data_IF_694618164159
#
_entry.id   IF_694618164159
#
_cell.length_a   1.000
_cell.length_b   1.000
_cell.length_c   1.000
_cell.angle_alpha   90.00
_cell.angle_beta   90.00
_cell.angle_gamma   90.00
#
_symmetry.space_group_name_H-M   'P 1'
#
loop_
_entity.id
_entity.type
_entity.pdbx_description
1 polymer ?
#
# COMPACT_ATOMS: atom_id res chain seq x y z
N UNK A 1 59.44 18.12 -26.47
CA UNK A 1 58.52 18.56 -25.39
C UNK A 1 56.90 18.24 -25.13
N UNK A 2 56.33 17.60 -26.29
CA UNK A 2 54.99 17.89 -25.92
C UNK A 2 54.30 16.30 -24.70
N UNK A 3 54.85 15.76 -24.93
CA UNK A 3 54.32 13.96 -24.49
C UNK A 3 54.50 14.35 -22.70
N UNK A 4 55.35 14.80 -22.48
CA UNK A 4 55.75 15.08 -20.71
C UNK A 4 55.21 15.97 -19.95
N UNK A 5 54.21 17.10 -21.23
CA UNK A 5 53.22 17.73 -20.04
C UNK A 5 51.55 17.54 -19.90
N UNK A 6 51.73 16.82 -20.91
CA UNK A 6 50.03 15.91 -21.08
C UNK A 6 49.74 15.37 -19.72
N UNK A 7 50.81 14.57 -19.57
CA UNK A 7 51.05 13.67 -17.97
C UNK A 7 51.23 14.45 -16.86
N UNK A 8 51.50 15.50 -16.79
CA UNK A 8 51.13 16.37 -15.67
C UNK A 8 50.15 17.13 -15.17
N UNK A 9 49.55 17.38 -16.65
CA UNK A 9 47.98 18.06 -16.77
C UNK A 9 47.08 17.05 -16.64
N UNK A 10 46.88 15.47 -16.82
CA UNK A 10 46.14 14.79 -16.28
C UNK A 10 46.25 14.30 -14.72
N UNK A 11 47.71 14.56 -14.20
CA UNK A 11 47.66 14.21 -13.04
C UNK A 11 47.61 15.65 -12.31
N UNK A 12 47.40 16.33 -12.28
CA UNK A 12 46.96 17.60 -11.90
C UNK A 12 44.95 17.52 -11.80
N UNK A 13 44.65 16.79 -13.09
CA UNK A 13 43.21 17.11 -12.76
C UNK A 13 42.99 15.80 -11.72
N UNK A 14 43.26 14.77 -12.21
CA UNK A 14 42.65 13.92 -11.08
C UNK A 14 43.14 14.20 -9.50
N UNK A 15 44.34 14.69 -9.24
CA UNK A 15 44.32 15.70 -7.94
C UNK A 15 43.70 16.45 -7.95
N UNK A 16 42.55 17.40 -8.45
CA UNK A 16 41.34 18.41 -8.13
C UNK A 16 40.42 17.76 -8.01
N UNK A 17 40.25 16.12 -9.11
CA UNK A 17 39.06 15.62 -8.94
C UNK A 17 38.79 14.43 -7.72
N UNK A 18 39.87 14.46 -6.75
CA UNK A 18 39.82 13.75 -5.56
C UNK A 18 40.52 14.89 -4.01
N UNK A 19 40.54 15.90 -4.71
CA UNK A 19 40.56 16.88 -3.46
C UNK A 19 39.80 17.89 -3.19
N UNK A 20 38.87 17.90 -3.79
CA UNK A 20 37.69 18.84 -3.70
C UNK A 20 35.96 18.76 -3.43
N UNK A 21 35.68 17.64 -2.26
CA UNK A 21 34.40 17.50 -1.78
C UNK A 21 34.42 17.26 -0.48
N UNK A 22 35.19 17.49 0.50
CA UNK A 22 35.04 17.35 1.61
C UNK A 22 33.94 18.59 2.14
N UNK A 23 32.92 18.66 2.48
CA UNK A 23 31.93 19.32 2.81
C UNK A 23 31.49 18.57 3.62
N UNK A 24 31.52 19.00 5.08
CA UNK A 24 30.95 18.04 5.80
C UNK A 24 29.37 18.36 6.00
N UNK A 25 28.85 17.22 5.61
CA UNK A 25 27.44 17.38 6.02
C UNK A 25 27.82 16.10 6.97
N UNK A 26 26.86 16.06 8.37
CA UNK A 26 26.98 15.71 9.61
C UNK A 26 25.84 14.76 9.30
N UNK A 27 26.11 13.49 8.72
CA UNK A 27 25.57 12.36 8.74
C UNK A 27 25.36 12.19 10.00
N UNK A 28 24.02 12.51 10.72
CA UNK A 28 23.61 12.04 11.98
C UNK A 28 23.30 10.19 11.54
N UNK A 29 24.56 9.69 11.69
CA UNK A 29 24.17 8.38 11.77
C UNK A 29 22.91 7.92 12.84
N UNK A 30 22.01 7.62 12.23
CA UNK A 30 21.48 6.99 12.93
C UNK A 30 21.83 5.55 12.84
N UNK A 31 22.51 5.17 13.76
CA UNK A 31 22.63 3.64 14.14
C UNK A 31 21.11 3.40 14.02
N UNK A 32 20.55 2.62 12.73
CA UNK A 32 20.21 1.14 13.30
C UNK A 32 20.46 0.33 13.79
N UNK A 33 20.51 0.22 14.98
CA UNK A 33 20.52 -1.36 15.73
C UNK A 33 19.45 -2.04 14.86
N UNK A 34 20.54 -2.93 13.59
CA UNK A 34 20.30 -4.32 13.44
C UNK A 34 20.43 -5.30 14.15
N UNK A 35 19.44 -5.86 14.66
CA UNK A 35 19.46 -6.93 15.92
C UNK A 35 19.87 -8.09 14.87
N UNK A 36 21.23 -8.25 15.14
CA UNK A 36 22.12 -9.59 14.22
C UNK A 36 21.01 -10.76 13.89
N UNK A 37 20.54 -11.23 14.64
CA UNK A 37 19.44 -12.05 14.28
C UNK A 37 18.44 -11.73 13.41
N UNK A 38 18.85 -11.77 11.99
CA UNK A 38 17.92 -12.00 10.66
C UNK A 38 18.00 -13.14 10.60
N UNK A 39 16.87 -13.79 11.26
CA UNK A 39 16.01 -15.32 10.67
C UNK A 39 15.99 -14.74 9.19
N UNK A 40 16.38 -15.08 8.18
CA UNK A 40 15.45 -14.76 7.13
C UNK A 40 14.54 -15.51 6.98
N UNK A 41 13.36 -14.93 6.87
CA UNK A 41 11.99 -15.27 6.91
C UNK A 41 11.74 -15.25 5.96
N UNK A 42 11.70 -17.15 5.33
CA UNK A 42 11.26 -17.51 4.14
C UNK A 42 9.74 -17.38 4.21
N UNK A 43 8.93 -16.93 3.57
CA UNK A 43 7.62 -17.53 2.80
C UNK A 43 7.61 -18.94 2.75
N UNK A 44 6.54 -19.43 4.28
CA UNK A 44 6.45 -21.22 3.83
C UNK A 44 5.54 -21.39 2.46
N UNK A 45 6.16 -22.61 2.05
CA UNK A 45 5.72 -23.10 0.98
C UNK A 45 4.21 -23.02 0.41
N UNK A 46 3.18 -23.77 1.77
CA UNK A 46 1.89 -23.14 1.35
C UNK A 46 1.67 -22.38 1.03
N UNK A 47 2.34 -21.18 1.75
CA UNK A 47 1.59 -19.25 1.56
C UNK A 47 2.18 -18.97 0.16
N UNK A 48 2.99 -19.46 -0.26
CA UNK A 48 3.95 -18.88 -1.39
C UNK A 48 3.19 -19.51 -2.78
N UNK A 49 2.80 -20.47 -2.65
CA UNK A 49 2.23 -21.56 -3.33
C UNK A 49 0.58 -20.77 -4.23
N UNK A 50 0.34 -19.82 -3.28
CA UNK A 50 -1.40 -19.56 -4.14
C UNK A 50 -0.92 -18.27 -5.00
N UNK A 51 0.91 -17.80 -5.19
CA UNK A 51 1.00 -16.80 -5.91
C UNK A 51 1.56 -17.01 -7.11
N UNK A 52 0.96 -16.31 -8.16
CA UNK A 52 1.24 -16.70 -9.93
C UNK A 52 2.04 -15.36 -9.96
N UNK A 53 2.54 -15.23 -10.95
CA UNK A 53 3.06 -14.13 -12.23
C UNK A 53 2.68 -14.41 -13.50
N UNK A 54 2.02 -13.30 -13.56
CA UNK A 54 2.14 -13.38 -14.90
C UNK A 54 3.15 -12.81 -15.64
N UNK A 55 3.56 -13.22 -17.33
CA UNK A 55 4.40 -12.79 -18.28
C UNK A 55 4.68 -11.61 -18.59
N UNK A 56 3.65 -10.57 -18.25
CA UNK A 56 3.74 -9.17 -18.05
C UNK A 56 4.99 -9.00 -16.64
N UNK A 57 4.88 -9.69 -15.69
CA UNK A 57 5.80 -9.35 -14.19
C UNK A 57 7.04 -9.78 -15.37
N UNK A 58 7.84 -9.46 -16.23
CA UNK A 58 9.14 -10.42 -16.99
C UNK A 58 10.43 -10.10 -15.70
N UNK A 59 10.34 -8.92 -15.69
CA UNK A 59 11.86 -8.39 -15.01
C UNK A 59 12.05 -9.25 -13.21
N UNK A 60 12.87 -9.24 -13.15
CA UNK A 60 13.34 -9.89 -11.83
C UNK A 60 12.98 -9.59 -10.86
N UNK A 61 13.37 -7.93 -10.65
CA UNK A 61 12.68 -6.42 -9.67
C UNK A 61 11.55 -6.51 -8.87
N UNK A 62 10.96 -6.51 -10.20
CA UNK A 62 9.33 -6.38 -9.68
C UNK A 62 8.83 -7.51 -9.44
N UNK A 63 9.07 -8.64 -9.67
CA UNK A 63 8.65 -10.19 -8.85
C UNK A 63 9.53 -9.94 -7.43
N UNK A 64 10.62 -9.72 -7.45
CA UNK A 64 11.29 -9.63 -5.72
C UNK A 64 10.80 -8.52 -5.11
N UNK A 65 10.05 -7.74 -5.60
CA UNK A 65 9.51 -6.44 -4.69
C UNK A 65 8.41 -7.08 -4.07
N UNK A 66 7.50 -7.49 -5.20
CA UNK A 66 6.09 -8.19 -4.61
C UNK A 66 6.05 -9.37 -3.49
N UNK A 67 7.06 -10.24 -4.23
CA UNK A 67 7.64 -11.20 -2.81
C UNK A 67 7.92 -10.55 -1.93
N UNK A 68 9.20 -9.61 -1.67
CA UNK A 68 9.57 -8.70 -0.55
C UNK A 68 8.14 -8.42 0.67
N UNK A 69 7.35 -7.92 -0.08
CA UNK A 69 5.96 -6.92 0.39
C UNK A 69 4.87 -8.24 1.42
N UNK A 70 4.68 -9.60 0.61
CA UNK A 70 3.99 -10.57 1.06
C UNK A 70 4.80 -10.90 1.66
N UNK A 71 6.45 -11.46 1.90
CA UNK A 71 6.87 -11.56 3.35
C UNK A 71 6.94 -10.93 4.40
N UNK A 72 7.42 -9.19 4.00
CA UNK A 72 6.82 -8.45 5.21
C UNK A 72 5.34 -8.83 5.47
N UNK A 73 4.44 -8.72 4.99
CA UNK A 73 3.14 -9.07 5.54
C UNK A 73 2.89 -10.15 6.31
N UNK A 74 4.13 -11.57 5.81
CA UNK A 74 3.83 -12.59 6.53
C UNK A 74 4.47 -12.24 7.88
N UNK A 75 5.31 -11.68 7.83
CA UNK A 75 6.53 -11.22 9.05
C UNK A 75 5.43 -10.93 10.32
N UNK A 76 4.86 -10.15 10.43
CA UNK A 76 3.75 -9.24 11.03
C UNK A 76 2.58 -10.39 11.17
N UNK A 77 2.09 -10.43 12.63
CA UNK A 77 1.59 -11.40 13.62
C UNK A 77 -0.36 -10.92 13.09
N UNK A 78 -0.49 -9.78 12.95
CA UNK A 78 -1.74 -9.59 12.55
C UNK A 78 -2.10 -10.41 10.72
N UNK A 79 -1.14 -8.85 9.80
CA UNK A 79 -1.14 -9.58 8.50
C UNK A 79 -1.10 -11.01 8.38
N UNK A 80 0.28 -11.81 9.12
CA UNK A 80 0.18 -12.92 8.31
C UNK A 80 -1.08 -13.93 8.36
N UNK A 81 -2.36 -13.33 9.20
CA UNK A 81 -3.58 -14.31 9.51
C UNK A 81 -4.52 -13.82 7.98
N UNK A 82 -3.89 -12.48 7.58
CA UNK A 82 -4.55 -12.52 6.32
C UNK A 82 -4.37 -13.10 5.04
N UNK A 83 -3.44 -13.55 5.04
CA UNK A 83 -2.17 -14.26 4.36
C UNK A 83 -2.64 -15.60 4.49
N UNK A 84 -3.12 -16.33 5.57
CA UNK A 84 -3.42 -17.81 6.45
C UNK A 84 -4.40 -17.77 5.86
N UNK A 85 -5.93 -17.22 5.82
CA UNK A 85 -7.03 -16.82 5.68
C UNK A 85 -6.84 -16.82 3.92
N UNK A 86 -6.13 -16.46 3.25
CA UNK A 86 -6.34 -16.39 1.47
C UNK A 86 -5.67 -17.47 1.60
N UNK A 87 -4.81 -18.20 1.89
CA UNK A 87 -4.53 -19.39 1.34
C UNK A 87 -5.37 -20.84 2.11
N UNK A 88 -6.27 -20.73 2.98
CA UNK A 88 -7.10 -21.67 3.80
C UNK A 88 -8.33 -21.57 2.71
N UNK A 89 -8.74 -20.20 1.87
CA UNK A 89 -10.05 -19.83 0.67
C UNK A 89 -9.70 -20.81 -0.27
N UNK A 90 -8.03 -21.26 -0.70
CA UNK A 90 -7.82 -21.84 -1.96
C UNK A 90 -7.76 -21.10 -3.11
N UNK A 91 -7.91 -19.99 -2.88
CA UNK A 91 -7.71 -19.14 -3.99
C UNK A 91 -6.11 -18.95 -4.27
N UNK A 92 -6.17 -18.58 -5.62
CA UNK A 92 -4.69 -18.49 -6.01
C UNK A 92 -4.56 -16.87 -7.06
N UNK A 93 -4.05 -16.26 -6.98
CA UNK A 93 -3.44 -14.96 -6.81
C UNK A 93 -2.65 -14.64 -8.23
N UNK A 94 -2.75 -14.17 -9.10
CA UNK A 94 -1.82 -13.97 -10.58
C UNK A 94 -1.56 -12.59 -10.20
N UNK A 95 -0.01 -12.13 -10.30
CA UNK A 95 -0.08 -10.38 -10.30
C UNK A 95 -0.05 -10.55 -11.69
N UNK A 96 -0.10 -9.54 -12.48
CA UNK A 96 0.30 -8.45 -13.54
C UNK A 96 0.68 -7.18 -13.48
N UNK A 97 1.13 -6.68 -14.60
CA UNK A 97 1.20 -5.16 -15.16
C UNK A 97 0.17 -4.74 -16.12
N UNK A 98 -0.20 -3.97 -15.76
CA UNK A 98 -1.16 -3.37 -17.70
C UNK A 98 0.03 -2.95 -18.12
N UNK A 99 -1.13 -3.26 -19.50
CA UNK A 99 -0.08 -2.98 -20.84
C UNK A 99 0.26 -1.66 -21.09
N UNK A 100 1.09 -1.17 -21.82
CA UNK A 100 1.65 -0.12 -22.17
C UNK A 100 0.52 1.01 -22.95
N UNK A 101 -0.14 2.19 -22.19
CA UNK A 101 -0.87 2.75 -22.76
C UNK A 101 -2.54 2.48 -22.39
N UNK A 102 -2.34 1.53 -21.59
CA UNK A 102 -3.87 1.51 -20.55
C UNK A 102 -4.41 2.73 -20.35
N UNK A 103 -5.46 2.70 -20.71
CA UNK A 103 -6.53 4.31 -19.66
C UNK A 103 -6.78 4.07 -18.46
N UNK A 104 -6.11 3.08 -17.91
CA UNK A 104 -6.45 2.66 -16.27
C UNK A 104 -5.64 3.93 -15.40
N UNK A 105 -6.71 4.79 -14.69
CA UNK A 105 -6.33 5.27 -13.80
C UNK A 105 -5.85 4.29 -12.29
N UNK A 106 -6.07 3.82 -12.03
CA UNK A 106 -5.15 3.22 -10.87
C UNK A 106 -4.36 3.12 -11.06
N UNK A 107 -3.54 3.18 -9.88
CA UNK A 107 -2.22 2.75 -9.42
C UNK A 107 -2.20 0.95 -9.41
N UNK A 108 -3.04 0.54 -8.81
CA UNK A 108 -3.29 -1.09 -8.94
C UNK A 108 -4.41 -1.20 -8.70
N UNK A 109 -5.21 -2.82 -9.02
CA UNK A 109 -6.46 -2.78 -9.42
C UNK A 109 -6.53 -4.30 -8.91
N UNK A 110 -7.11 -4.99 -7.65
CA UNK A 110 -7.57 -6.79 -7.56
C UNK A 110 -9.07 -6.56 -8.56
N UNK A 111 -9.21 -7.81 -9.04
CA UNK A 111 -10.06 -8.26 -9.84
C UNK A 111 -10.82 -9.71 -9.27
N UNK A 112 -11.19 -9.44 -7.74
CA UNK A 112 -11.39 -10.63 -7.27
C UNK A 112 -12.54 -11.83 -7.67
N UNK A 113 -11.92 -12.63 -7.14
CA UNK A 113 -12.60 -14.49 -7.70
C UNK A 113 -12.76 -15.08 -6.42
N UNK A 114 -13.76 -15.89 -6.35
CA UNK A 114 -13.41 -17.38 -5.88
C UNK A 114 -12.13 -18.51 -6.37
N UNK A 115 -11.93 -18.64 -7.53
CA UNK A 115 -10.99 -19.47 -7.60
C UNK A 115 -9.61 -18.55 -8.26
N UNK A 116 -9.86 -17.96 -8.82
CA UNK A 116 -8.55 -17.44 -9.79
C UNK A 116 -8.49 -15.76 -9.40
N UNK A 117 -7.45 -15.02 -8.65
CA UNK A 117 -7.76 -13.46 -8.59
C UNK A 117 -6.77 -12.82 -9.05
N UNK A 118 -7.12 -11.83 -10.02
CA UNK A 118 -6.17 -11.07 -10.55
C UNK A 118 -5.56 -9.73 -9.77
N UNK A 119 -4.14 -9.38 -9.22
CA UNK A 119 -4.04 -8.05 -9.07
C UNK A 119 -2.81 -7.50 -9.78
N UNK A 120 -3.52 -6.44 -10.38
CA UNK A 120 -2.53 -5.75 -11.24
C UNK A 120 -1.94 -3.99 -10.71
N UNK A 121 -0.55 -3.75 -11.69
CA UNK A 121 -0.01 -2.78 -11.47
C UNK A 121 0.43 -1.80 -12.57
N UNK A 122 -0.17 -0.53 -12.20
CA UNK A 122 -0.30 0.21 -13.59
C UNK A 122 1.83 1.01 -13.90
N UNK A 123 2.28 -0.02 -13.59
CA UNK A 123 3.64 -0.04 -13.55
C UNK A 123 4.49 0.00 -12.50
N UNK A 124 6.19 -0.03 -12.69
CA UNK A 124 7.12 -0.94 -12.01
C UNK A 124 6.89 0.00 -10.36
N UNK A 125 6.36 1.27 -10.54
CA UNK A 125 6.40 2.23 -9.74
C UNK A 125 5.44 2.31 -8.67
N UNK A 126 3.92 1.79 -9.12
CA UNK A 126 2.56 1.28 -8.53
C UNK A 126 3.00 -0.45 -7.32
N UNK A 127 3.85 -0.21 -7.50
CA UNK A 127 4.49 -1.89 -7.04
C UNK A 127 4.93 -1.47 -5.36
N UNK A 128 4.03 -1.01 -4.90
CA UNK A 128 4.30 -0.17 -3.65
C UNK A 128 3.81 -1.64 -2.43
N UNK A 129 4.15 -0.94 -0.91
CA UNK A 129 3.79 -2.03 -0.10
C UNK A 129 2.29 -1.83 0.10
N UNK A 130 1.52 -0.81 0.56
CA UNK A 130 0.13 0.16 0.34
C UNK A 130 -0.28 -0.29 -0.83
N UNK A 131 -0.05 -0.41 -2.03
CA UNK A 131 -0.94 -0.50 -3.12
C UNK A 131 -1.36 -2.63 -3.14
N UNK A 132 -0.10 -3.11 -2.52
CA UNK A 132 -0.62 -4.81 -2.30
C UNK A 132 -1.24 -4.80 -1.14
N UNK A 133 -0.93 -4.22 -0.17
CA UNK A 133 -1.87 -4.47 1.15
C UNK A 133 -3.11 -3.95 0.47
N UNK A 134 -3.80 -2.85 -0.23
CA UNK A 134 -5.03 -2.19 -0.49
C UNK A 134 -5.56 -3.70 -1.15
N UNK A 135 -5.08 -3.97 -2.39
CA UNK A 135 -5.72 -5.18 -2.95
C UNK A 135 -5.66 -6.58 -2.39
N UNK A 136 -4.80 -6.72 -1.66
CA UNK A 136 -5.22 -7.79 -0.71
C UNK A 136 -6.40 -7.77 -0.02
N UNK A 137 -6.74 -6.84 0.94
CA UNK A 137 -7.93 -5.89 1.17
C UNK A 137 -8.80 -6.45 0.81
N UNK A 138 -9.29 -5.61 -0.10
CA UNK A 138 -10.06 -5.94 -1.68
C UNK A 138 -10.77 -7.21 -1.33
N UNK A 139 -9.76 -8.28 -1.87
CA UNK A 139 -9.68 -9.45 -2.03
C UNK A 139 -10.41 -10.21 -0.86
N UNK A 140 -10.02 -10.11 0.59
CA UNK A 140 -10.51 -10.49 2.22
C UNK A 140 -11.85 -10.15 1.96
N UNK A 141 -12.00 -8.53 1.33
CA UNK A 141 -13.61 -7.87 1.72
C UNK A 141 -14.37 -8.60 0.84
N UNK A 142 -13.87 -9.05 -0.46
CA UNK A 142 -14.79 -10.07 -1.04
C UNK A 142 -14.98 -11.48 -0.64
N UNK A 143 -14.26 -11.81 -0.18
CA UNK A 143 -14.44 -13.49 0.43
C UNK A 143 -15.09 -13.82 1.43
N UNK A 144 -15.10 -12.31 2.20
CA UNK A 144 -15.63 -12.62 3.49
C UNK A 144 -17.00 -12.10 3.39
N UNK A 145 -17.56 -10.88 2.84
CA UNK A 145 -19.12 -9.59 3.35
C UNK A 145 -19.37 -9.76 1.83
N UNK A 146 -20.74 -10.67 2.19
CA UNK A 146 -21.38 -10.90 0.05
C UNK A 146 -21.88 -9.51 0.09
N UNK A 147 -21.66 -8.45 0.76
CA UNK A 147 -22.18 -6.57 -0.01
C UNK A 147 -21.03 -6.37 -0.69
N UNK A 148 -19.92 -6.97 -0.35
CA UNK A 148 -18.49 -6.54 -1.43
C UNK A 148 -18.76 -7.32 -2.81
N UNK A 149 -18.67 -8.72 -2.62
CA UNK A 149 -19.61 -9.31 -3.66
C UNK A 149 -20.38 -8.79 -4.43
N UNK A 150 -21.44 -8.60 -4.02
CA UNK A 150 -22.51 -7.89 -4.65
C UNK A 150 -22.79 -7.04 -5.39
N UNK A 151 -21.44 -5.49 -5.30
CA UNK A 151 -21.14 -4.93 -5.41
C UNK A 151 -21.77 -3.22 -4.89
N UNK A 152 -22.41 -3.82 -3.63
CA UNK A 152 -23.62 -2.16 -3.19
C UNK A 152 -22.80 -1.73 -2.50
N UNK A 153 -22.83 -0.04 -2.91
CA UNK A 153 -21.84 0.78 -2.15
C UNK A 153 -20.44 0.51 -2.71
N UNK A 154 -20.02 0.15 -3.33
CA UNK A 154 -18.76 -0.25 -3.75
C UNK A 154 -17.77 0.86 -3.47
N UNK A 155 -18.08 2.27 -4.00
CA UNK A 155 -17.07 3.48 -3.62
C UNK A 155 -16.50 3.79 -2.02
N UNK A 156 -18.19 3.16 -1.41
CA UNK A 156 -17.66 3.20 0.08
C UNK A 156 -17.08 2.28 0.53
N UNK A 157 -16.81 1.40 -0.39
CA UNK A 157 -16.21 -0.39 -0.19
C UNK A 157 -14.47 0.42 -0.39
N UNK A 158 -14.54 0.74 -1.53
CA UNK A 158 -13.15 1.38 -1.69
C UNK A 158 -12.52 2.40 -0.91
N UNK A 159 -13.30 2.87 -0.77
CA UNK A 159 -13.14 4.34 0.27
C UNK A 159 -12.69 3.68 2.04
N UNK A 160 -13.54 2.71 2.47
CA UNK A 160 -12.91 1.82 3.51
C UNK A 160 -11.90 0.79 3.72
N UNK A 161 -11.76 0.46 2.64
CA UNK A 161 -10.25 -0.18 2.35
C UNK A 161 -9.08 0.66 2.07
N UNK A 162 -9.47 1.98 1.74
CA UNK A 162 -8.17 2.84 2.06
C UNK A 162 -7.61 3.40 3.57
N UNK A 163 -8.63 3.52 4.06
CA UNK A 163 -8.86 3.77 5.65
C UNK A 163 -8.13 2.88 6.16
N UNK A 164 -8.77 1.82 6.06
CA UNK A 164 -8.17 0.38 6.65
C UNK A 164 -6.41 0.51 6.72
N UNK A 165 -5.97 0.12 5.31
CA UNK A 165 -4.56 0.19 4.71
C UNK A 165 -4.13 1.26 5.30
N UNK A 166 -4.39 2.78 5.23
CA UNK A 166 -3.82 3.62 6.42
C UNK A 166 -3.46 3.37 7.61
N UNK A 167 -4.63 2.61 8.14
CA UNK A 167 -4.64 1.90 9.81
C UNK A 167 -3.74 1.06 10.01
N UNK A 168 -3.74 -0.12 8.80
CA UNK A 168 -2.77 -1.16 9.18
C UNK A 168 -1.06 -0.51 8.86
N UNK A 169 -0.84 0.29 7.74
CA UNK A 169 0.31 0.55 7.97
C UNK A 169 1.01 1.55 9.52
N UNK A 170 0.13 2.64 9.59
CA UNK A 170 0.50 3.21 10.57
C UNK A 170 0.79 2.50 11.71
N UNK A 171 -0.19 1.32 12.36
CA UNK A 171 0.19 0.64 13.41
C UNK A 171 1.24 -0.55 13.14
N UNK A 172 1.54 -1.12 12.43
CA UNK A 172 1.17 -2.45 12.26
C UNK A 172 3.01 -2.36 11.59
N UNK A 173 2.90 -1.44 10.41
CA UNK A 173 4.63 -1.03 9.97
C UNK A 173 5.23 0.58 10.19
N UNK A 174 5.00 0.63 11.37
CA UNK A 174 5.64 2.13 12.05
C UNK A 174 7.14 2.40 11.28
N UNK A 175 7.27 3.25 10.83
CA UNK A 175 8.44 3.38 10.26
C UNK A 175 9.02 3.21 8.51
N UNK A 176 8.05 2.72 8.10
CA UNK A 176 7.45 2.64 6.54
C UNK A 176 7.04 3.93 6.18
N UNK A 177 7.95 4.76 5.28
CA UNK A 177 7.43 5.82 4.25
C UNK A 177 6.37 5.86 3.55
N UNK A 178 5.07 6.07 3.77
CA UNK A 178 3.90 5.83 2.49
C UNK A 178 2.95 6.72 2.26
N UNK A 179 2.15 6.92 1.08
CA UNK A 179 1.43 8.35 0.99
C UNK A 179 -0.41 7.30 1.46
N UNK A 180 -0.50 8.25 2.12
CA UNK A 180 -1.75 7.72 2.82
C UNK A 180 -3.14 7.59 1.54
N UNK A 181 -3.80 7.04 1.48
CA UNK A 181 -4.59 6.77 0.85
C UNK A 181 -6.53 7.01 1.18
N UNK A 182 -6.65 6.70 1.86
CA UNK A 182 -7.93 7.80 2.75
C UNK A 182 -7.45 8.96 3.00
N UNK A 183 -6.63 9.81 2.85
CA UNK A 183 -7.20 11.28 2.25
C UNK A 183 -5.77 11.53 1.89
N UNK A 184 -5.95 12.89 0.55
CA UNK A 184 -4.94 13.07 -0.26
C UNK A 184 -4.52 14.09 0.75
N UNK A 185 -3.19 14.92 0.35
CA UNK A 185 -2.41 15.92 1.04
C UNK A 185 -3.09 17.25 0.23
N UNK A 186 -3.65 18.07 0.27
CA UNK A 186 -4.12 18.83 -0.01
C UNK A 186 -3.46 20.15 0.09
N UNK A 187 -2.40 21.13 -0.41
CA UNK A 187 -1.78 22.16 -0.29
C UNK A 187 -2.26 23.92 1.23
N UNK A 188 -2.54 23.64 2.07
CA UNK A 188 -2.69 24.87 2.62
C UNK A 188 -4.20 24.34 3.61
N UNK A 189 -4.52 22.98 3.34
CA UNK A 189 -5.73 22.18 4.34
C UNK A 189 -5.71 21.42 5.78
N UNK A 190 -5.98 21.64 6.80
CA UNK A 190 -5.50 21.37 8.06
C UNK A 190 -6.69 20.00 7.90
N UNK A 191 -7.70 19.62 7.23
CA UNK A 191 -8.05 18.31 6.77
C UNK A 191 -7.41 16.97 6.97
N UNK A 192 -6.07 17.15 6.18
CA UNK A 192 -5.25 16.25 6.28
C UNK A 192 -4.89 15.85 7.50
N UNK A 193 -4.22 16.68 8.08
CA UNK A 193 -3.29 16.51 9.31
C UNK A 193 -4.83 16.14 10.83
N UNK A 194 -6.12 16.76 10.28
CA UNK A 194 -6.69 16.28 11.29
C UNK A 194 -6.89 14.48 11.36
N UNK A 195 -7.21 14.28 9.55
CA UNK A 195 -7.58 12.82 9.52
C UNK A 195 -6.40 11.78 10.30
N UNK A 196 -5.09 12.57 9.83
CA UNK A 196 -3.89 11.86 10.68
C UNK A 196 -4.17 11.49 11.95
N UNK A 197 -4.28 12.45 12.70
CA UNK A 197 -4.89 12.10 13.92
C UNK A 197 -5.70 11.46 14.22
N UNK A 198 -7.27 11.88 13.72
CA UNK A 198 -8.67 10.28 13.70
C UNK A 198 -7.73 9.04 13.64
N UNK A 199 -6.83 8.92 12.79
CA UNK A 199 -6.33 7.59 12.55
C UNK A 199 -5.40 6.66 13.60
N UNK A 200 -4.59 8.33 14.46
CA UNK A 200 -3.89 7.82 15.46
C UNK A 200 -4.97 7.59 16.86
N UNK A 201 -5.86 8.10 16.97
CA UNK A 201 -7.11 8.16 17.89
C UNK A 201 -7.08 6.73 17.90
N UNK A 202 -7.86 6.19 16.47
CA UNK A 202 -8.62 4.81 16.46
C UNK A 202 -7.09 3.75 17.02
N UNK A 203 -6.13 4.13 16.15
CA UNK A 203 -4.78 2.90 16.60
C UNK A 203 -4.55 3.12 18.25
N UNK A 204 -4.30 4.08 18.69
CA UNK A 204 -4.43 4.12 20.37
C UNK A 204 -5.77 3.93 21.26
N UNK A 205 -7.15 3.65 20.87
CA UNK A 205 -8.04 3.19 21.35
C UNK A 205 -8.41 1.77 21.57
N UNK A 206 -8.50 1.79 23.03
CA UNK A 206 -8.65 0.37 23.77
C UNK A 206 -9.57 -0.62 22.71
N UNK A 207 -10.57 -0.02 22.58
CA UNK A 207 -12.47 -0.81 22.20
C UNK A 207 -12.73 0.23 20.89
N UNK A 208 -12.77 -0.89 19.92
CA UNK A 208 -14.04 -0.57 19.10
C UNK A 208 -14.82 0.14 19.76
N UNK A 209 -15.37 1.78 18.84
CA UNK A 209 -16.13 2.48 19.09
C UNK A 209 -17.17 3.25 17.83
N UNK A 210 -18.00 1.96 17.39
CA UNK A 210 -18.67 1.99 15.93
C UNK A 210 -18.57 3.64 15.75
N UNK A 211 -19.62 4.21 16.92
CA UNK A 211 -20.46 5.62 16.11
C UNK A 211 -19.25 6.82 16.58
N UNK A 212 -17.97 6.72 17.10
CA UNK A 212 -17.02 7.49 16.78
C UNK A 212 -16.13 7.67 15.57
N UNK A 213 -16.38 6.04 15.09
CA UNK A 213 -15.83 5.87 13.67
C UNK A 213 -16.95 6.35 12.53
N UNK A 214 -18.02 5.51 12.75
CA UNK A 214 -18.74 6.08 11.46
C UNK A 214 -19.02 7.63 11.33
N UNK A 215 -18.84 8.37 12.28
CA UNK A 215 -19.11 9.89 12.34
C UNK A 215 -17.77 10.11 10.97
N UNK A 216 -16.67 10.29 11.96
CA UNK A 216 -15.07 10.30 11.51
C UNK A 216 -15.03 9.83 9.75
N UNK A 217 -15.79 8.88 9.52
CA UNK A 217 -15.22 8.25 8.55
C UNK A 217 -16.30 8.61 7.47
N UNK A 218 -17.48 8.86 7.89
CA UNK A 218 -18.44 9.80 6.73
C UNK A 218 -17.60 11.51 6.47
N UNK A 219 -17.54 12.20 7.34
CA UNK A 219 -16.99 13.44 7.45
C UNK A 219 -15.86 13.29 6.43
N UNK A 220 -14.99 12.58 6.45
CA UNK A 220 -13.40 12.38 5.58
C UNK A 220 -13.44 11.72 4.17
N UNK A 221 -14.68 10.73 4.29
CA UNK A 221 -15.29 9.83 3.29
C UNK A 221 -15.94 11.07 1.98
N UNK A 222 -17.04 11.93 2.66
CA UNK A 222 -17.84 13.17 1.82
C UNK A 222 -16.70 14.24 1.68
N UNK A 223 -15.84 13.87 2.12
CA UNK A 223 -14.67 15.17 1.89
C UNK A 223 -13.94 14.91 0.77
N UNK A 224 -13.56 13.73 1.07
CA UNK A 224 -12.92 12.81 0.11
C UNK A 224 -13.45 13.02 -1.66
N UNK A 225 -14.72 12.16 -1.65
CA UNK A 225 -15.98 12.11 -3.16
C UNK A 225 -15.65 13.54 -3.54
N UNK A 226 -15.98 14.65 -2.72
CA UNK A 226 -16.45 16.38 -3.33
C UNK A 226 -14.84 16.86 -3.85
N UNK A 227 -13.72 16.22 -3.20
CA UNK A 227 -12.31 16.70 -4.12
C UNK A 227 -11.58 15.78 -4.49
N UNK A 228 -11.68 14.97 -4.79
CA UNK A 228 -10.62 13.63 -5.50
C UNK A 228 -11.77 12.62 -6.33
N UNK A 229 -11.68 13.24 -7.36
CA UNK A 229 -13.06 12.29 -8.41
C UNK A 229 -12.33 10.87 -8.67
N UNK A 230 -11.81 10.45 -7.97
CA UNK A 230 -10.90 9.32 -8.53
C UNK A 230 -11.29 7.98 -7.46
N UNK A 231 -12.40 8.11 -6.70
CA UNK A 231 -12.98 7.05 -6.05
C UNK A 231 -13.61 5.88 -6.79
N UNK A 232 -14.29 6.11 -8.00
CA UNK A 232 -14.87 5.23 -8.89
C UNK A 232 -13.62 4.21 -9.37
N UNK A 233 -13.29 3.27 -8.79
CA UNK A 233 -13.04 1.74 -8.56
C UNK A 233 -13.90 0.81 -9.70
N UNK A 234 -14.74 1.42 -10.95
CA UNK A 234 -15.25 0.50 -12.09
C UNK A 234 -16.01 1.55 -13.18
N UNK A 235 -15.97 1.16 -14.24
CA UNK A 235 -16.66 1.55 -15.27
C UNK A 235 -17.79 1.88 -15.03
N UNK A 236 -18.84 1.27 -14.06
CA UNK A 236 -19.72 1.99 -13.55
C UNK A 236 -20.01 3.89 -13.22
N UNK A 237 -20.94 4.22 -14.20
CA UNK A 237 -21.06 5.61 -14.04
C UNK A 237 -21.77 5.96 -12.45
N UNK A 238 -21.40 5.54 -11.32
CA UNK A 238 -22.14 6.12 -10.47
C UNK A 238 -21.30 6.80 -9.60
N UNK A 239 -21.70 8.33 -9.49
CA UNK A 239 -20.99 9.20 -8.82
C UNK A 239 -21.57 8.94 -7.14
N UNK A 240 -20.32 8.40 -6.58
CA UNK A 240 -20.38 8.62 -5.09
C UNK A 240 -21.31 9.63 -4.38
N UNK A 241 -22.60 9.33 -3.97
CA UNK A 241 -23.50 10.64 -3.07
C UNK A 241 -23.42 10.44 -1.70
N UNK A 242 -23.26 11.45 -1.22
CA UNK A 242 -23.03 11.59 0.43
C UNK A 242 -23.88 10.70 0.78
N UNK A 243 -24.93 10.96 0.53
CA UNK A 243 -26.20 10.06 0.47
C UNK A 243 -25.58 8.23 1.32
N UNK A 244 -24.98 8.18 0.35
CA UNK A 244 -24.40 6.66 0.57
C UNK A 244 -23.54 6.58 1.83
N UNK A 245 -22.72 6.89 2.08
CA UNK A 245 -21.93 6.91 3.50
C UNK A 245 -23.11 7.28 4.54
N UNK A 246 -24.40 7.51 4.82
CA UNK A 246 -25.20 7.99 5.96
C UNK A 246 -25.74 6.46 6.04
N UNK A 247 -26.13 5.59 4.79
CA UNK A 247 -26.62 4.19 5.40
C UNK A 247 -25.15 3.20 5.11
N UNK A 248 -24.42 3.89 4.90
CA UNK A 248 -23.01 2.52 4.96
C UNK A 248 -22.33 2.21 6.41
N UNK A 249 -22.23 1.00 6.53
CA UNK A 249 -21.71 0.56 8.01
C UNK A 249 -20.59 -0.07 7.82
N UNK A 250 -19.47 0.34 8.40
CA UNK A 250 -17.72 0.14 7.81
C UNK A 250 -17.95 -1.25 8.46
N UNK A 251 -17.62 -2.25 7.71
CA UNK A 251 -17.26 -3.85 8.08
C UNK A 251 -16.06 -4.01 8.75
N UNK A 252 -15.46 -3.85 7.46
CA UNK A 252 -14.12 -3.91 7.34
C UNK A 252 -13.24 -3.37 8.82
N UNK A 253 -13.66 -2.14 9.21
CA UNK A 253 -12.97 -1.36 10.05
C UNK A 253 -12.47 -2.19 11.52
N UNK A 254 -13.74 -2.90 11.63
CA UNK A 254 -14.04 -3.64 13.19
C UNK A 254 -12.61 -5.04 12.95
N UNK A 255 -12.61 -5.17 11.75
CA UNK A 255 -11.52 -5.95 11.43
C UNK A 255 -10.30 -6.18 12.00
N UNK A 256 -9.66 -4.42 12.04
CA UNK A 256 -8.12 -3.98 12.43
C UNK A 256 -8.18 -4.16 13.77
N UNK A 257 -9.17 -4.06 14.53
CA UNK A 257 -9.30 -3.79 16.18
C UNK A 257 -9.33 -5.62 16.30
N UNK A 258 -10.41 -6.46 15.64
CA UNK A 258 -10.06 -8.19 15.82
C UNK A 258 -9.51 -8.85 16.05
N UNK A 259 -8.44 -8.25 14.55
CA UNK A 259 -7.79 -8.96 13.51
C UNK A 259 -8.65 -9.83 12.65
N UNK A 260 -7.39 -10.20 11.66
CA UNK A 260 -8.16 -10.95 10.49
C UNK A 260 -8.36 -12.46 10.82
#
# INVERSE_FOLDING_TARGET
>A
MKKKLLKHIVFLFILLTFGGCVNEMDMIDHEQNFDPDIELFVLPDPIKAIFEFDKSINNIYDRSNILSHIEFLYSNRKTRKLLIFLMESGIRINFYKFPAGSESKNEAQCKPSFIITEIGFNGSNHITFENLLHELLHLYAYLNYKTYTDGYYAACEEYEVRVLTDLIMSRDFKGLVFEYQGMKSVSGDSIYSDYQEWLKTLINAYNYNSNLIVRKFQMYGVFCITNFLDFSDKENKFSLQITDFNHYTPLLLKVFWQGF
#
